data_IF_490140971536
#
_entry.id   IF_490140971536
#
_cell.length_a   1.000
_cell.length_b   1.000
_cell.length_c   1.000
_cell.angle_alpha   90.00
_cell.angle_beta   90.00
_cell.angle_gamma   90.00
#
_symmetry.space_group_name_H-M   'P 1'
#
loop_
_entity.id
_entity.type
_entity.pdbx_description
1 polymer ?
#
# COMPACT_ATOMS: atom_id res chain seq x y z
N UNK A 1 55.64 0.39 -6.69
CA UNK A 1 54.62 1.17 -5.40
C UNK A 1 54.11 1.96 -6.32
N UNK A 2 54.40 3.02 -6.37
CA UNK A 2 53.64 4.30 -6.93
C UNK A 2 52.53 4.03 -7.83
N UNK A 3 52.84 2.97 -9.18
CA UNK A 3 52.12 2.71 -9.85
C UNK A 3 51.09 1.96 -9.87
N UNK A 4 50.95 1.50 -8.72
CA UNK A 4 49.63 0.72 -8.05
C UNK A 4 48.72 1.56 -7.44
N UNK A 5 49.08 2.11 -7.18
CA UNK A 5 48.75 3.12 -5.68
C UNK A 5 48.01 3.83 -7.05
N UNK A 6 48.51 4.64 -7.80
CA UNK A 6 47.93 5.46 -9.04
C UNK A 6 46.47 4.58 -9.40
N UNK A 7 46.69 3.28 -9.82
CA UNK A 7 46.01 2.80 -10.67
C UNK A 7 44.47 2.22 -9.55
N UNK A 8 44.95 2.09 -8.08
CA UNK A 8 43.96 1.60 -7.40
C UNK A 8 43.14 2.75 -7.37
N UNK A 9 43.52 4.31 -7.20
CA UNK A 9 42.59 5.38 -6.94
C UNK A 9 41.51 5.33 -8.23
N UNK A 10 42.75 4.90 -9.59
CA UNK A 10 41.73 5.05 -10.95
C UNK A 10 40.83 3.90 -11.24
N UNK A 11 41.05 2.67 -10.38
CA UNK A 11 39.69 2.40 -10.27
C UNK A 11 38.51 2.04 -9.60
N UNK A 12 38.70 2.65 -8.50
CA UNK A 12 38.15 3.10 -7.43
C UNK A 12 37.20 4.17 -7.69
N UNK A 13 38.10 5.10 -8.31
CA UNK A 13 37.41 6.59 -9.04
C UNK A 13 36.28 6.09 -9.76
N UNK A 14 36.82 5.14 -10.96
CA UNK A 14 35.97 4.59 -12.08
C UNK A 14 34.76 3.70 -11.66
N UNK A 15 34.77 3.09 -10.60
CA UNK A 15 33.20 2.42 -10.02
C UNK A 15 32.70 3.71 -9.10
N UNK A 16 33.30 4.79 -8.69
CA UNK A 16 32.37 5.50 -7.86
C UNK A 16 31.41 6.44 -8.94
N UNK A 17 32.25 6.96 -10.51
CA UNK A 17 31.73 7.23 -11.29
C UNK A 17 30.27 6.46 -11.76
N UNK A 18 30.53 5.11 -11.80
CA UNK A 18 29.47 4.15 -12.65
C UNK A 18 28.08 4.60 -11.49
N UNK A 19 28.60 4.63 -10.27
CA UNK A 19 27.68 4.37 -9.10
C UNK A 19 26.49 6.06 -9.40
N UNK A 20 27.73 6.89 -8.95
CA UNK A 20 26.83 8.33 -9.86
C UNK A 20 26.01 8.19 -10.70
N UNK A 21 26.68 7.53 -12.05
CA UNK A 21 25.95 7.88 -13.08
C UNK A 21 24.59 6.94 -13.06
N UNK A 22 24.84 5.47 -12.58
CA UNK A 22 23.61 4.95 -12.15
C UNK A 22 22.50 5.82 -11.49
N UNK A 23 22.96 6.25 -10.33
CA UNK A 23 21.76 7.31 -9.52
C UNK A 23 21.36 8.46 -10.81
N UNK A 24 21.98 8.80 -11.48
CA UNK A 24 21.61 9.89 -12.56
C UNK A 24 20.29 9.14 -13.70
N UNK A 25 20.64 8.22 -14.21
CA UNK A 25 20.23 7.56 -14.67
C UNK A 25 18.59 6.80 -14.16
N UNK A 26 19.06 6.79 -12.76
CA UNK A 26 17.62 6.76 -12.26
C UNK A 26 16.95 7.96 -11.63
N UNK A 27 17.49 8.83 -11.62
CA UNK A 27 17.00 9.87 -10.96
C UNK A 27 15.06 10.18 -10.93
N UNK A 28 14.35 9.86 -12.28
CA UNK A 28 13.05 9.85 -12.17
C UNK A 28 12.25 8.27 -12.26
N UNK A 29 13.22 7.48 -11.60
CA UNK A 29 11.86 5.98 -11.44
C UNK A 29 12.01 6.50 -9.72
N UNK A 30 10.45 5.83 -10.24
CA UNK A 30 10.11 5.97 -8.66
C UNK A 30 10.58 5.11 -7.58
N UNK A 31 10.23 5.49 -6.24
CA UNK A 31 11.14 4.87 -5.34
C UNK A 31 12.76 4.36 -5.14
N UNK A 32 13.29 4.87 -6.74
CA UNK A 32 14.52 4.48 -6.43
C UNK A 32 15.65 4.80 -5.08
N UNK A 33 16.44 4.52 -4.67
CA UNK A 33 17.07 4.88 -3.11
C UNK A 33 18.39 4.90 -3.97
N UNK A 34 19.05 5.91 -3.91
CA UNK A 34 20.50 6.24 -4.50
C UNK A 34 21.96 5.50 -3.55
N UNK A 35 22.42 4.97 -4.43
CA UNK A 35 23.63 4.20 -3.89
C UNK A 35 25.22 5.59 -3.42
N UNK A 36 25.60 5.17 -2.54
CA UNK A 36 27.03 6.56 -1.86
C UNK A 36 27.72 5.08 -2.22
N UNK A 37 28.78 5.20 -3.16
CA UNK A 37 30.48 5.04 -3.28
C UNK A 37 31.47 5.06 -2.10
N UNK A 38 31.50 3.99 -0.89
CA UNK A 38 32.48 4.28 0.07
C UNK A 38 33.63 3.49 -0.33
N UNK A 39 34.53 4.44 -0.10
CA UNK A 39 36.16 4.53 -0.15
C UNK A 39 36.44 3.94 1.29
N UNK A 40 37.47 3.52 1.17
CA UNK A 40 38.23 2.70 2.00
C UNK A 40 39.58 2.52 1.60
N UNK A 41 40.62 3.14 2.46
CA UNK A 41 41.98 3.12 2.84
C UNK A 41 42.75 1.81 2.72
N UNK A 42 43.22 1.83 2.12
CA UNK A 42 44.00 -0.19 2.31
C UNK A 42 45.30 0.18 2.59
N UNK A 43 45.27 -0.07 4.40
CA UNK A 43 46.14 0.12 5.46
C UNK A 43 47.03 -1.27 4.83
N UNK A 44 48.29 -1.02 5.04
CA UNK A 44 49.80 -2.13 4.99
C UNK A 44 49.22 -2.95 6.26
N UNK A 45 49.03 -4.24 6.80
CA UNK A 45 49.37 -4.86 7.53
C UNK A 45 50.85 -4.96 8.05
N UNK A 46 51.70 -3.46 8.48
CA UNK A 46 52.87 -3.52 8.88
C UNK A 46 53.25 -4.68 9.32
N UNK A 47 54.45 -5.97 8.46
CA UNK A 47 54.73 -7.17 9.27
C UNK A 47 55.95 -6.39 9.66
N UNK A 48 56.01 -5.24 9.78
CA UNK A 48 57.50 -4.55 10.56
C UNK A 48 56.97 -3.38 11.62
N UNK A 49 57.34 -4.14 12.60
CA UNK A 49 56.12 -2.36 13.59
C UNK A 49 57.32 -1.56 14.28
N UNK A 50 58.32 -1.72 13.30
CA UNK A 50 59.63 -0.46 13.71
C UNK A 50 59.56 0.66 12.40
N UNK A 51 58.85 0.50 11.39
CA UNK A 51 58.73 1.44 10.32
C UNK A 51 58.21 2.50 10.07
N UNK A 52 58.70 3.58 10.46
CA UNK A 52 57.97 5.08 10.74
C UNK A 52 57.22 5.53 9.32
N UNK A 53 57.83 5.23 8.15
CA UNK A 53 57.54 5.80 7.07
C UNK A 53 56.27 4.59 6.66
N UNK A 54 55.42 5.53 6.86
CA UNK A 54 53.82 4.65 6.29
C UNK A 54 53.50 5.21 5.19
N UNK A 55 53.77 4.84 3.67
CA UNK A 55 53.04 4.76 2.75
C UNK A 55 51.43 4.60 2.57
N UNK A 56 50.80 5.01 2.34
CA UNK A 56 49.55 4.72 1.93
C UNK A 56 49.34 3.50 1.01
N UNK A 57 48.62 2.59 0.68
CA UNK A 57 49.04 1.98 -0.62
C UNK A 57 47.59 1.86 -1.66
N UNK A 58 47.01 2.47 -1.55
CA UNK A 58 45.52 3.07 -2.23
C UNK A 58 44.47 3.35 -1.86
N UNK A 59 43.54 3.25 -2.79
CA UNK A 59 42.20 3.39 -2.16
C UNK A 59 41.39 2.04 -2.43
N UNK A 60 40.35 1.45 -2.25
CA UNK A 60 39.81 0.14 -2.29
C UNK A 60 38.09 0.89 -1.98
N UNK A 61 37.19 -0.22 -2.96
CA UNK A 61 36.09 -0.25 -2.35
C UNK A 61 35.51 -0.64 -1.00
N UNK A 62 35.25 -0.03 -0.09
CA UNK A 62 34.36 -0.56 0.79
C UNK A 62 33.53 -1.42 0.64
N UNK A 63 32.01 -0.80 0.07
CA UNK A 63 30.74 -1.13 -0.32
C UNK A 63 30.31 0.06 -1.11
N UNK A 64 29.29 -0.29 -1.33
CA UNK A 64 28.07 0.85 -2.27
C UNK A 64 26.80 0.47 -0.60
N UNK A 65 26.44 2.18 -0.14
CA UNK A 65 25.89 2.63 0.65
C UNK A 65 24.54 2.76 0.22
N UNK A 66 23.36 2.16 0.41
CA UNK A 66 22.09 3.13 -0.38
C UNK A 66 21.43 4.04 0.60
N UNK A 67 21.19 4.86 -0.04
CA UNK A 67 20.69 6.21 1.04
C UNK A 67 19.12 5.90 1.02
N UNK A 68 18.33 5.64 2.32
CA UNK A 68 16.77 5.32 2.20
C UNK A 68 16.36 6.50 2.65
N UNK A 69 16.80 7.17 2.92
CA UNK A 69 16.08 8.77 2.61
C UNK A 69 14.71 8.90 2.25
N UNK A 70 13.36 9.98 2.75
CA UNK A 70 12.68 9.90 2.11
C UNK A 70 12.69 10.55 0.91
N UNK A 71 11.57 10.29 -0.30
CA UNK A 71 11.58 11.50 -1.09
C UNK A 71 10.66 11.91 -1.20
N UNK A 72 9.95 13.26 -1.59
CA UNK A 72 8.92 13.76 -1.78
C UNK A 72 7.73 12.97 -1.85
N UNK A 73 6.78 13.31 -1.42
CA UNK A 73 5.45 12.30 -2.22
C UNK A 73 4.70 13.41 -2.97
N UNK A 74 4.32 12.39 -4.25
CA UNK A 74 3.31 13.37 -5.13
C UNK A 74 2.10 12.58 -5.00
N UNK A 75 0.85 13.12 -5.63
CA UNK A 75 -0.26 13.15 -5.54
C UNK A 75 -0.32 12.74 -7.32
N UNK A 76 -1.06 10.73 -7.15
CA UNK A 76 -1.43 11.33 -8.83
C UNK A 76 -2.58 10.39 -9.10
N UNK A 77 -3.35 10.86 -10.05
CA UNK A 77 -4.88 10.29 -10.39
C UNK A 77 -5.00 9.06 -10.25
N UNK A 78 -4.00 8.20 -9.92
CA UNK A 78 -4.02 6.71 -9.73
C UNK A 78 -4.41 6.48 -8.81
N UNK A 79 -5.48 5.78 -8.29
CA UNK A 79 -6.15 5.42 -6.53
C UNK A 79 -5.41 4.17 -6.50
N UNK A 80 -4.38 3.45 -6.72
CA UNK A 80 -3.62 2.54 -6.26
C UNK A 80 -2.54 2.94 -6.51
N UNK A 81 -1.70 4.33 -6.68
CA UNK A 81 -1.04 4.04 -6.29
C UNK A 81 -0.63 4.78 -4.58
N UNK A 82 0.45 4.21 -4.35
CA UNK A 82 0.89 4.42 -2.40
C UNK A 82 2.07 4.74 -2.11
N UNK A 83 2.11 5.69 -1.62
CA UNK A 83 3.34 5.63 -1.14
C UNK A 83 3.58 5.34 0.52
N UNK A 84 4.86 5.38 0.59
CA UNK A 84 5.74 4.79 1.84
C UNK A 84 6.18 5.93 2.79
N UNK A 85 5.65 7.07 3.49
CA UNK A 85 6.35 7.76 4.31
C UNK A 85 7.02 6.94 5.46
N UNK A 86 7.53 6.21 5.74
CA UNK A 86 8.21 5.66 7.03
C UNK A 86 9.19 4.52 6.47
N UNK A 87 10.31 3.55 7.46
CA UNK A 87 10.82 2.60 6.91
C UNK A 87 10.33 1.28 6.45
N UNK A 88 10.68 0.89 5.71
CA UNK A 88 10.05 -0.52 5.19
C UNK A 88 10.12 -0.77 4.08
N UNK A 89 9.11 -1.60 3.51
CA UNK A 89 9.28 -1.95 1.41
C UNK A 89 7.96 -2.68 1.34
N UNK A 90 7.63 -2.28 0.41
CA UNK A 90 6.36 -3.38 -0.04
C UNK A 90 6.88 -4.62 -0.72
N UNK A 91 6.16 -5.68 -0.11
CA UNK A 91 6.13 -7.13 -0.40
C UNK A 91 5.84 -7.81 -1.65
N UNK A 92 6.50 -8.00 -2.32
CA UNK A 92 6.34 -8.84 -3.73
C UNK A 92 6.53 -10.16 -4.11
N UNK A 93 5.48 -11.01 -4.57
CA UNK A 93 5.70 -12.35 -4.82
C UNK A 93 5.24 -12.98 -6.47
N UNK A 94 5.86 -13.38 -7.03
CA UNK A 94 5.87 -13.66 -8.26
C UNK A 94 5.18 -15.40 -7.92
N UNK A 95 3.89 -15.65 -8.63
CA UNK A 95 2.87 -16.44 -8.32
C UNK A 95 2.20 -16.84 -9.58
N UNK A 96 1.90 -17.68 -10.02
CA UNK A 96 1.61 -18.53 -10.97
C UNK A 96 -0.11 -19.39 -10.32
N UNK A 97 -0.15 -19.95 -9.33
CA UNK A 97 -1.13 -20.35 -8.91
C UNK A 97 -2.09 -19.70 -7.68
N UNK A 98 -1.84 -18.59 -7.58
CA UNK A 98 -3.06 -17.59 -6.34
C UNK A 98 -2.80 -18.01 -5.10
N UNK A 99 -1.84 -18.75 -4.57
CA UNK A 99 -1.42 -19.44 -3.41
C UNK A 99 0.10 -18.36 -3.33
N UNK A 100 0.13 -17.88 -1.83
CA UNK A 100 1.10 -16.95 -1.46
C UNK A 100 2.24 -18.01 -1.81
N UNK A 101 3.32 -18.24 -2.49
CA UNK A 101 4.81 -19.30 -1.96
C UNK A 101 4.83 -19.06 -0.26
N UNK A 102 5.59 -20.55 -0.05
CA UNK A 102 6.24 -20.75 1.37
C UNK A 102 7.40 -19.56 1.38
N UNK A 103 7.14 -19.09 2.32
CA UNK A 103 8.42 -18.79 2.94
C UNK A 103 9.86 -18.95 2.49
N UNK A 104 10.25 -19.34 1.38
CA UNK A 104 11.42 -19.30 0.96
C UNK A 104 11.92 -17.69 0.47
N UNK A 105 13.57 -17.26 0.70
CA UNK A 105 14.23 -16.01 0.82
C UNK A 105 13.88 -15.46 -1.20
N UNK A 106 13.82 -16.51 -1.77
CA UNK A 106 13.95 -16.66 -2.96
C UNK A 106 12.83 -16.36 -4.04
N UNK A 107 11.67 -16.42 -3.26
CA UNK A 107 10.09 -16.34 -3.21
C UNK A 107 9.33 -14.80 -3.40
N UNK A 108 9.86 -13.84 -2.68
CA UNK A 108 10.02 -12.69 -2.09
C UNK A 108 10.71 -11.39 -2.56
N UNK A 109 10.27 -10.38 -3.75
CA UNK A 109 11.17 -9.83 -3.62
C UNK A 109 10.58 -8.07 -3.13
N UNK A 110 11.23 -7.05 -3.02
CA UNK A 110 10.75 -5.48 -2.19
C UNK A 110 11.37 -5.22 -2.92
N UNK A 111 10.38 -3.90 -3.08
CA UNK A 111 10.10 -2.68 -3.85
C UNK A 111 9.89 -1.39 -3.00
N UNK A 112 10.45 -0.46 -3.46
CA UNK A 112 9.88 1.11 -2.71
C UNK A 112 8.69 1.73 -3.82
N UNK A 113 8.71 1.40 -5.06
CA UNK A 113 8.06 1.81 -6.10
C UNK A 113 6.51 1.17 -5.69
N UNK A 114 5.78 2.19 -5.74
CA UNK A 114 4.28 1.58 -5.32
C UNK A 114 2.81 2.18 -6.21
N UNK A 115 3.96 2.01 -7.57
CA UNK A 115 2.84 2.14 -8.66
C UNK A 115 1.99 0.72 -9.19
N UNK A 116 1.02 0.78 -8.63
CA UNK A 116 0.45 -0.71 -8.92
C UNK A 116 -1.39 -0.63 -9.34
N UNK A 117 -1.58 -1.99 -10.38
CA UNK A 117 -2.49 -1.84 -11.50
C UNK A 117 -3.86 -3.18 -10.46
N UNK A 118 -4.51 -3.47 -11.02
CA UNK A 118 -5.53 -4.89 -11.09
C UNK A 118 -5.33 -5.78 -12.17
N UNK A 119 -5.04 -6.89 -11.93
CA UNK A 119 -5.42 -7.88 -12.90
C UNK A 119 -6.88 -8.31 -12.73
N UNK A 120 -6.99 -9.11 -13.74
CA UNK A 120 -8.27 -10.21 -14.52
C UNK A 120 -9.06 -10.47 -13.55
N UNK A 121 -8.45 -11.22 -12.46
CA UNK A 121 -8.96 -11.23 -11.07
C UNK A 121 -9.01 -10.38 -10.04
N UNK A 122 -8.76 -9.24 -9.92
CA UNK A 122 -8.99 -8.68 -8.96
C UNK A 122 -7.87 -8.10 -7.82
N UNK A 123 -6.59 -8.92 -8.47
CA UNK A 123 -5.35 -8.81 -7.68
C UNK A 123 -4.62 -7.83 -7.90
N UNK A 124 -3.67 -7.18 -6.95
CA UNK A 124 -3.21 -6.00 -7.04
C UNK A 124 -1.87 -6.34 -7.45
N UNK A 125 -1.16 -6.16 -8.46
CA UNK A 125 -0.27 -6.59 -9.59
C UNK A 125 0.91 -5.29 -9.51
N UNK A 126 2.05 -4.99 -9.70
CA UNK A 126 3.15 -4.10 -10.16
C UNK A 126 3.22 -4.49 -11.52
N UNK A 127 3.89 -3.09 -12.11
CA UNK A 127 4.17 -3.49 -13.56
C UNK A 127 4.83 -4.84 -14.34
N UNK A 128 5.78 -4.99 -13.34
CA UNK A 128 6.19 -6.13 -13.76
C UNK A 128 5.46 -7.65 -13.69
N UNK A 129 4.28 -7.64 -13.17
CA UNK A 129 4.01 -8.88 -12.90
C UNK A 129 3.47 -9.40 -12.01
N UNK A 130 3.74 -8.93 -11.14
CA UNK A 130 4.11 -9.34 -9.64
C UNK A 130 3.41 -8.96 -8.55
N UNK A 131 3.21 -9.86 -7.30
CA UNK A 131 1.38 -9.38 -6.90
C UNK A 131 1.97 -9.02 -5.78
N UNK A 132 1.20 -8.19 -4.58
CA UNK A 132 1.34 -7.02 -3.71
C UNK A 132 1.01 -8.32 -2.67
N UNK A 133 1.77 -8.36 -1.20
CA UNK A 133 1.68 -9.54 -0.61
C UNK A 133 1.44 -9.09 0.72
N UNK A 134 0.51 -9.06 1.68
CA UNK A 134 0.13 -8.31 2.67
C UNK A 134 -0.77 -9.73 3.59
N UNK A 135 -1.18 -8.49 4.46
CA UNK A 135 -2.25 -9.13 5.70
C UNK A 135 -3.88 -9.27 5.25
N UNK A 136 -4.21 -9.84 5.12
CA UNK A 136 -5.61 -10.17 4.70
C UNK A 136 -6.53 -9.69 5.23
N UNK A 137 -7.75 -8.15 5.24
CA UNK A 137 -8.62 -7.78 6.04
C UNK A 137 -9.64 -8.87 6.53
N UNK A 138 -9.97 -9.51 7.92
CA UNK A 138 -11.15 -10.38 7.98
C UNK A 138 -12.51 -9.87 7.44
N UNK A 139 -13.36 -10.99 7.62
CA UNK A 139 -14.55 -10.43 6.83
C UNK A 139 -15.50 -9.53 7.35
N UNK A 140 -15.39 -8.98 8.53
CA UNK A 140 -15.72 -8.06 9.12
C UNK A 140 -15.15 -6.43 8.87
N UNK A 141 -14.07 -6.68 7.97
CA UNK A 141 -13.65 -5.39 7.47
C UNK A 141 -13.00 -4.37 8.63
N UNK A 142 -13.07 -4.69 9.44
CA UNK A 142 -12.45 -3.88 10.63
C UNK A 142 -11.15 -4.19 11.33
N UNK A 143 -10.80 -5.68 11.08
CA UNK A 143 -9.79 -6.36 12.02
C UNK A 143 -8.72 -7.07 10.34
N UNK A 144 -7.68 -6.87 10.98
CA UNK A 144 -6.33 -7.55 10.06
C UNK A 144 -6.18 -8.92 10.36
N UNK A 145 -6.17 -10.23 9.52
CA UNK A 145 -6.26 -11.22 9.88
C UNK A 145 -4.07 -11.27 10.09
N UNK A 146 -3.18 -11.25 10.74
CA UNK A 146 -1.80 -11.34 10.63
C UNK A 146 -1.23 -12.83 10.95
N UNK A 147 -2.18 -13.82 11.25
CA UNK A 147 -1.67 -14.89 10.96
C UNK A 147 -1.13 -15.92 9.89
N UNK A 148 -1.47 -15.04 8.65
CA UNK A 148 -1.42 -15.80 7.17
C UNK A 148 -0.58 -14.14 6.34
N UNK A 149 0.26 -14.37 5.86
CA UNK A 149 0.19 -13.72 4.14
C UNK A 149 -0.60 -14.34 3.24
N UNK A 150 -1.26 -13.18 2.22
CA UNK A 150 -1.65 -13.51 1.50
C UNK A 150 -0.96 -12.69 -0.18
N UNK A 151 -2.25 -12.61 -1.45
CA UNK A 151 -1.68 -12.14 -2.18
C UNK A 151 -2.85 -10.91 -2.13
N UNK A 152 -2.79 -9.82 -2.04
CA UNK A 152 -3.99 -8.79 -1.76
C UNK A 152 -4.35 -8.81 -3.16
N UNK A 153 -6.09 -8.71 -2.96
CA UNK A 153 -7.37 -8.50 -3.80
C UNK A 153 -8.21 -7.54 -3.28
N UNK A 154 -8.91 -6.95 -4.32
CA UNK A 154 -9.63 -5.57 -4.33
C UNK A 154 -10.86 -6.52 -4.70
N UNK A 155 -11.52 -6.86 -3.52
CA UNK A 155 -13.13 -7.17 -4.27
C UNK A 155 -13.92 -5.63 -4.78
N UNK A 156 -14.39 -6.39 -6.11
CA UNK A 156 -15.47 -4.72 -6.10
C UNK A 156 -16.70 -5.48 -6.67
N UNK A 157 -16.80 -6.49 -5.97
CA UNK A 157 -18.34 -7.01 -5.37
C UNK A 157 -19.10 -5.75 -4.96
N UNK A 158 -20.64 -5.31 -5.75
CA UNK A 158 -21.18 -4.52 -4.87
C UNK A 158 -22.00 -4.87 -3.90
N UNK A 159 -21.97 -4.24 -2.86
CA UNK A 159 -21.98 -3.97 -1.33
C UNK A 159 -23.58 -4.69 -1.84
N UNK A 160 -23.87 -5.78 -1.07
CA UNK A 160 -25.45 -6.58 -0.74
C UNK A 160 -26.33 -5.37 0.03
N UNK A 161 -27.26 -5.44 -0.70
CA UNK A 161 -28.30 -4.87 -0.17
C UNK A 161 -28.52 -5.35 1.82
N UNK A 162 -29.07 -4.22 2.26
CA UNK A 162 -29.61 -5.00 3.88
C UNK A 162 -31.20 -3.87 3.51
N UNK A 163 -31.75 -5.09 4.00
CA UNK A 163 -32.96 -4.66 4.66
C UNK A 163 -32.96 -3.59 5.63
N UNK A 164 -34.67 -2.78 5.48
CA UNK A 164 -34.58 -2.20 7.04
C UNK A 164 -34.98 -2.60 7.89
N UNK A 165 -34.32 -3.37 8.77
CA UNK A 165 -35.07 -4.15 10.24
C UNK A 165 -35.64 -3.24 11.01
N UNK A 166 -35.29 -2.25 11.33
CA UNK A 166 -36.06 -1.30 12.82
C UNK A 166 -36.21 0.32 12.23
N UNK A 167 -37.28 0.99 11.90
CA UNK A 167 -37.35 2.70 12.40
C UNK A 167 -38.16 2.78 13.12
N UNK A 168 -38.15 4.28 13.72
CA UNK A 168 -38.47 5.04 14.74
C UNK A 168 -38.68 6.46 14.09
N UNK A 169 -39.89 6.68 14.29
CA UNK A 169 -40.69 7.66 13.95
C UNK A 169 -40.79 8.57 15.37
N UNK A 170 -40.34 9.65 15.29
CA UNK A 170 -40.97 11.05 16.49
C UNK A 170 -41.73 11.89 15.75
N UNK A 171 -43.23 12.15 16.16
CA UNK A 171 -44.06 12.88 15.60
C UNK A 171 -44.59 13.75 17.09
N UNK A 172 -45.13 14.91 16.93
CA UNK A 172 -46.07 15.52 18.07
C UNK A 172 -47.44 15.71 17.00
N UNK A 173 -48.45 14.94 17.80
CA UNK A 173 -50.11 14.87 17.38
C UNK A 173 -50.91 15.81 17.65
N UNK A 174 -51.58 16.88 17.12
CA UNK A 174 -52.46 17.74 17.11
C UNK A 174 -54.06 17.42 17.84
N UNK A 175 -54.13 17.31 19.11
CA UNK A 175 -55.05 17.42 20.03
C UNK A 175 -56.25 18.26 19.78
N UNK A 176 -55.99 19.36 18.58
CA UNK A 176 -57.53 20.00 18.05
C UNK A 176 -58.23 19.89 17.09
N UNK A 177 -58.29 18.48 16.64
CA UNK A 177 -59.10 17.74 16.32
C UNK A 177 -59.91 16.69 16.54
N UNK A 178 -61.43 16.99 15.73
CA UNK A 178 -62.24 16.25 15.96
C UNK A 178 -62.19 14.56 16.15
N UNK A 179 -62.65 13.60 17.13
CA UNK A 179 -62.44 12.44 16.82
C UNK A 179 -62.91 11.70 16.50
N UNK A 180 -62.28 11.04 15.27
CA UNK A 180 -63.29 9.86 14.42
C UNK A 180 -63.95 8.67 14.78
N UNK A 181 -64.91 8.48 14.85
CA UNK A 181 -65.80 7.78 15.22
C UNK A 181 -65.88 6.31 14.39
N UNK A 182 -65.20 6.27 12.99
CA UNK A 182 -65.29 5.35 11.78
C UNK A 182 -63.79 4.63 11.99
N UNK A 183 -64.17 3.07 11.93
CA UNK A 183 -63.47 1.99 12.23
C UNK A 183 -61.57 2.47 11.20
N UNK A 184 -60.63 2.28 12.00
CA UNK A 184 -59.54 2.70 11.17
C UNK A 184 -59.34 1.99 9.62
N UNK A 185 -59.03 2.50 8.42
CA UNK A 185 -59.13 1.56 7.08
C UNK A 185 -58.15 2.71 6.23
N UNK A 186 -56.57 2.33 6.20
CA UNK A 186 -55.85 2.89 5.36
C UNK A 186 -56.33 3.30 3.69
N UNK A 187 -57.35 2.97 3.55
CA UNK A 187 -57.61 2.92 2.29
C UNK A 187 -58.83 4.32 1.81
N UNK A 188 -59.23 4.43 3.36
CA UNK A 188 -60.61 5.61 3.54
C UNK A 188 -59.92 6.79 4.30
N UNK A 189 -59.84 7.72 3.74
CA UNK A 189 -59.08 9.43 4.00
C UNK A 189 -59.95 9.57 5.26
N UNK A 190 -61.05 9.15 5.34
CA UNK A 190 -61.89 10.03 6.30
C UNK A 190 -61.75 8.81 7.92
N UNK A 191 -60.58 7.93 7.45
CA UNK A 191 -60.65 6.99 9.06
C UNK A 191 -59.28 7.86 9.74
N UNK A 192 -58.38 8.64 9.16
CA UNK A 192 -57.76 9.20 10.47
C UNK A 192 -57.47 10.45 9.79
N UNK A 193 -56.62 11.33 10.80
CA UNK A 193 -56.97 12.94 10.42
C UNK A 193 -55.26 13.28 10.07
N UNK A 194 -53.95 12.23 10.20
CA UNK A 194 -52.73 12.60 9.69
C UNK A 194 -52.28 11.07 9.22
N UNK A 195 -51.05 11.60 8.35
CA UNK A 195 -50.29 10.33 7.52
C UNK A 195 -48.93 10.92 7.41
N UNK A 196 -48.25 10.02 8.02
CA UNK A 196 -46.31 10.31 7.36
C UNK A 196 -46.24 8.99 6.68
N UNK A 197 -45.17 9.36 5.58
CA UNK A 197 -44.86 8.27 4.88
C UNK A 197 -43.08 8.04 5.64
N UNK A 198 -42.58 6.85 5.22
CA UNK A 198 -41.14 7.19 5.27
C UNK A 198 -40.65 5.92 4.47
N UNK A 199 -39.46 6.00 3.51
CA UNK A 199 -39.05 4.95 2.71
C UNK A 199 -38.26 4.28 3.75
N UNK A 200 -38.33 2.74 3.49
CA UNK A 200 -37.74 1.58 3.83
C UNK A 200 -37.14 0.72 2.50
N UNK A 201 -36.41 -0.15 2.79
CA UNK A 201 -35.47 -1.42 1.80
C UNK A 201 -36.23 -2.58 2.15
N UNK A 202 -36.45 -2.88 1.20
CA UNK A 202 -36.40 -5.10 1.36
C UNK A 202 -34.84 -5.44 1.11
N UNK A 203 -35.05 -7.14 1.01
CA UNK A 203 -33.71 -7.53 0.91
C UNK A 203 -33.00 -7.59 -0.47
N UNK A 204 -33.84 -7.25 -1.18
CA UNK A 204 -32.96 -7.02 -2.70
C UNK A 204 -32.99 -5.44 -3.01
N UNK A 205 -32.86 -4.55 -1.73
CA UNK A 205 -32.45 -3.10 -2.00
C UNK A 205 -33.47 -2.58 -2.73
N UNK A 206 -34.68 -3.02 -2.86
CA UNK A 206 -35.82 -2.06 -3.66
C UNK A 206 -36.68 -1.40 -2.22
N UNK A 207 -37.18 0.01 -3.01
CA UNK A 207 -37.75 0.67 -2.34
C UNK A 207 -39.04 0.88 -2.31
N UNK A 208 -39.45 0.43 -0.96
CA UNK A 208 -40.99 0.46 -0.70
C UNK A 208 -41.09 2.11 0.81
N UNK A 209 -42.50 2.52 0.14
CA UNK A 209 -42.83 3.17 1.53
C UNK A 209 -43.75 2.91 2.33
N UNK A 210 -43.54 3.18 3.66
CA UNK A 210 -44.12 3.08 4.56
C UNK A 210 -45.17 3.75 5.16
N UNK A 211 -46.44 4.23 4.89
CA UNK A 211 -47.90 5.08 5.91
C UNK A 211 -48.25 4.24 7.19
N UNK A 212 -47.82 5.40 8.04
CA UNK A 212 -48.43 5.47 9.14
C UNK A 212 -49.28 6.32 9.56
#
# INVERSE_FOLDING_TARGET
MGYNIAFSGLTSTAEAIDVTSNNIANAQTVGYKAGEFMFADEFFRAQDPQSRDRSGMGAARQGIRREMNYGTVTDTQNPLDVALTGPGMFVLAKNTSGTVPTQTPDTFQFTRNGQFGIDANNRIVNENGMYIVGYPANVDGKSINKSQFSILTLDQSPMPAKQTSSSTIAMNLDNRGNPIQATFDPTQVNSYTQTTSQTVYDAGGNQHTLST
#
